data_IF_402686870433
#
_entry.id   IF_402686870433
#
_cell.length_a   1.000
_cell.length_b   1.000
_cell.length_c   1.000
_cell.angle_alpha   90.00
_cell.angle_beta   90.00
_cell.angle_gamma   90.00
#
_symmetry.space_group_name_H-M   'P 1'
#
loop_
_entity.id
_entity.type
_entity.pdbx_description
1 polymer ?
#
# COMPACT_ATOMS: atom_id res chain seq x y z
N UNK A 1 24.10 -31.18 -1.47
CA UNK A 1 22.84 -31.37 -1.89
C UNK A 1 21.86 -31.67 -1.47
N UNK A 2 20.91 -30.58 -1.63
CA UNK A 2 19.50 -30.52 -1.39
C UNK A 2 19.14 -29.38 -1.78
N UNK A 3 18.43 -29.46 -3.08
CA UNK A 3 17.69 -28.54 -3.84
C UNK A 3 15.94 -27.26 -3.32
N UNK A 4 16.05 -26.55 -2.45
CA UNK A 4 15.49 -26.13 -2.22
C UNK A 4 14.40 -25.66 -3.77
N UNK A 5 13.15 -26.39 -3.97
CA UNK A 5 12.10 -25.98 -4.37
C UNK A 5 11.42 -24.81 -4.66
N UNK A 6 11.95 -23.81 -5.49
CA UNK A 6 11.55 -22.54 -5.99
C UNK A 6 10.07 -23.11 -6.52
N UNK A 7 8.96 -22.79 -5.71
CA UNK A 7 7.56 -22.50 -6.37
C UNK A 7 6.99 -20.95 -7.06
N UNK A 8 6.89 -21.37 -8.22
CA UNK A 8 7.19 -20.00 -9.31
C UNK A 8 6.17 -19.25 -8.62
N UNK A 9 5.95 -17.94 -8.39
CA UNK A 9 5.64 -16.75 -8.16
C UNK A 9 4.13 -17.26 -9.69
N UNK A 10 2.74 -17.14 -8.64
CA UNK A 10 1.94 -17.03 -9.84
C UNK A 10 1.89 -15.44 -10.58
N UNK A 11 2.61 -15.61 -11.99
CA UNK A 11 2.17 -14.38 -12.69
C UNK A 11 0.85 -13.84 -12.69
N UNK A 12 0.37 -12.86 -11.97
CA UNK A 12 -0.50 -12.42 -12.31
C UNK A 12 -0.53 -11.72 -13.61
N UNK A 13 -1.63 -12.28 -14.45
CA UNK A 13 -1.66 -11.96 -15.75
C UNK A 13 -2.70 -10.48 -15.41
N UNK A 14 -1.77 -9.02 -16.28
CA UNK A 14 -2.58 -8.07 -16.56
C UNK A 14 -3.39 -8.27 -17.48
N UNK A 15 -4.34 -8.80 -17.08
CA UNK A 15 -5.79 -8.20 -18.62
C UNK A 15 -5.64 -7.22 -18.43
N UNK A 16 -4.85 -6.39 -19.67
CA UNK A 16 -4.81 -5.32 -20.46
C UNK A 16 -6.20 -4.69 -20.77
N UNK A 17 -7.43 -4.31 -19.72
CA UNK A 17 -8.27 -3.93 -19.98
C UNK A 17 -8.35 -2.52 -21.09
N UNK A 18 -7.97 -3.01 -22.05
CA UNK A 18 -8.35 -2.18 -22.97
C UNK A 18 -9.54 -0.76 -22.83
N UNK A 19 -10.01 0.13 -22.73
CA UNK A 19 -10.68 0.95 -22.40
C UNK A 19 -11.19 1.39 -23.88
N UNK A 20 -12.23 0.53 -23.87
CA UNK A 20 -13.18 0.41 -25.05
C UNK A 20 -13.51 1.94 -25.02
N UNK A 21 -13.22 2.59 -25.76
CA UNK A 21 -13.41 4.41 -26.07
C UNK A 21 -14.51 4.14 -26.28
N UNK A 22 -15.51 4.36 -25.65
CA UNK A 22 -16.77 4.24 -25.98
C UNK A 22 -16.81 5.29 -26.89
N UNK A 23 -17.07 4.98 -28.55
CA UNK A 23 -17.45 5.81 -29.55
C UNK A 23 -19.19 6.68 -28.82
N UNK A 24 -19.13 7.94 -29.40
CA UNK A 24 -20.56 8.13 -28.95
C UNK A 24 -21.18 7.43 -29.94
N UNK A 25 -22.45 7.15 -29.47
CA UNK A 25 -23.28 5.90 -30.78
C UNK A 25 -23.24 7.05 -31.81
N UNK A 26 -23.19 6.19 -32.56
CA UNK A 26 -23.60 6.22 -34.43
C UNK A 26 -24.95 7.23 -34.04
N UNK A 27 -25.36 8.02 -35.31
CA UNK A 27 -26.53 8.78 -35.24
C UNK A 27 -27.42 7.78 -35.44
N UNK A 28 -27.75 6.75 -36.20
CA UNK A 28 -28.67 5.67 -36.39
C UNK A 28 -29.00 4.97 -34.71
N UNK A 29 -28.10 4.71 -33.74
CA UNK A 29 -28.34 4.29 -32.46
C UNK A 29 -28.82 5.70 -31.56
N UNK A 30 -28.34 6.74 -31.24
CA UNK A 30 -29.54 7.89 -30.98
C UNK A 30 -30.93 7.97 -31.41
N UNK A 31 -31.12 7.75 -32.96
CA UNK A 31 -32.35 7.97 -33.43
C UNK A 31 -33.13 6.80 -33.08
N UNK A 32 -32.81 5.49 -32.89
CA UNK A 32 -33.53 4.32 -32.48
C UNK A 32 -33.72 4.75 -30.74
N UNK A 33 -32.91 5.39 -30.06
CA UNK A 33 -33.44 5.54 -28.16
C UNK A 33 -34.33 6.72 -28.55
N UNK A 34 -34.50 7.08 -29.36
CA UNK A 34 -35.40 8.56 -29.55
C UNK A 34 -36.84 7.81 -29.75
N UNK A 35 -36.88 7.08 -31.12
CA UNK A 35 -38.44 6.72 -31.45
C UNK A 35 -39.09 5.84 -30.26
N UNK A 36 -38.22 4.78 -29.30
CA UNK A 36 -38.49 4.35 -28.14
C UNK A 36 -39.06 5.41 -27.20
N UNK A 37 -38.16 6.26 -26.58
CA UNK A 37 -39.03 7.28 -26.07
C UNK A 37 -39.95 8.06 -26.42
N UNK A 38 -40.39 8.18 -27.96
CA UNK A 38 -41.47 9.01 -28.33
C UNK A 38 -42.93 8.16 -27.96
N UNK A 39 -42.59 6.58 -28.65
CA UNK A 39 -43.41 5.19 -28.35
C UNK A 39 -44.06 5.80 -26.55
N UNK A 40 -43.23 5.58 -25.83
CA UNK A 40 -43.56 5.36 -24.47
C UNK A 40 -44.04 6.93 -24.03
N UNK A 41 -43.81 8.02 -24.75
CA UNK A 41 -44.46 9.10 -24.10
C UNK A 41 -45.92 9.30 -24.96
N UNK A 42 -46.22 8.91 -26.60
CA UNK A 42 -47.42 8.26 -27.49
C UNK A 42 -48.43 7.23 -26.29
N UNK A 43 -47.57 6.38 -25.42
CA UNK A 43 -48.52 5.51 -24.65
C UNK A 43 -49.28 6.17 -23.54
N UNK A 44 -48.34 6.79 -22.91
CA UNK A 44 -48.74 7.72 -21.77
C UNK A 44 -49.84 9.28 -21.71
N UNK A 45 -49.92 9.91 -22.88
CA UNK A 45 -50.46 10.61 -23.52
C UNK A 45 -51.66 9.78 -23.63
N UNK A 46 -51.58 9.12 -24.47
CA UNK A 46 -52.94 8.57 -24.80
C UNK A 46 -53.54 7.63 -23.79
N UNK A 47 -52.67 7.19 -22.55
CA UNK A 47 -53.62 6.57 -21.45
C UNK A 47 -54.49 7.72 -20.55
N UNK A 48 -53.13 9.05 -20.58
CA UNK A 48 -54.37 10.24 -19.91
C UNK A 48 -55.53 10.57 -20.54
N UNK A 49 -55.50 10.55 -21.75
CA UNK A 49 -56.53 11.01 -23.17
C UNK A 49 -57.88 10.45 -22.93
N UNK A 50 -57.53 8.70 -22.72
CA UNK A 50 -58.30 8.01 -22.50
C UNK A 50 -59.13 8.00 -21.31
N UNK A 51 -58.81 8.43 -20.20
CA UNK A 51 -59.52 8.57 -19.33
C UNK A 51 -60.56 9.78 -19.29
N UNK A 52 -60.63 10.31 -20.19
CA UNK A 52 -61.38 11.36 -20.46
C UNK A 52 -62.93 11.49 -21.57
N UNK A 53 -62.85 10.38 -21.92
CA UNK A 53 -63.97 9.82 -22.73
C UNK A 53 -63.64 10.43 -24.31
N UNK A 54 -62.27 10.04 -24.74
CA UNK A 54 -62.01 10.21 -26.07
C UNK A 54 -62.51 8.80 -27.21
N UNK A 55 -62.88 9.12 -28.43
CA UNK A 55 -63.01 8.27 -29.49
C UNK A 55 -61.86 7.23 -30.02
N UNK A 56 -61.63 5.83 -30.07
CA UNK A 56 -61.00 5.27 -31.26
C UNK A 56 -60.39 5.49 -32.24
N UNK A 57 -60.70 6.81 -32.66
CA UNK A 57 -60.15 7.89 -33.59
C UNK A 57 -58.79 8.53 -33.36
N UNK A 58 -58.68 8.73 -31.71
CA UNK A 58 -58.01 9.96 -31.02
C UNK A 58 -56.47 9.00 -31.06
N UNK A 59 -56.27 7.77 -30.67
CA UNK A 59 -55.18 6.89 -30.78
C UNK A 59 -54.24 7.50 -31.17
N UNK A 60 -54.82 6.88 -33.08
CA UNK A 60 -53.81 7.19 -33.66
C UNK A 60 -53.46 8.24 -34.14
N UNK A 61 -54.09 9.48 -33.73
CA UNK A 61 -53.92 11.11 -34.03
C UNK A 61 -52.93 11.22 -33.20
N UNK A 62 -52.62 10.91 -31.39
CA UNK A 62 -51.99 10.92 -30.66
C UNK A 62 -50.76 10.49 -30.82
N UNK A 63 -51.05 9.53 -31.46
CA UNK A 63 -49.25 8.62 -32.15
C UNK A 63 -48.64 9.19 -32.95
N UNK A 64 -49.30 9.14 -34.10
CA UNK A 64 -48.88 10.42 -35.41
C UNK A 64 -48.46 11.71 -34.75
N UNK A 65 -49.20 12.35 -34.15
CA UNK A 65 -48.88 13.66 -33.40
C UNK A 65 -47.77 13.37 -32.81
N UNK A 66 -47.57 12.83 -31.57
CA UNK A 66 -46.45 12.82 -30.75
C UNK A 66 -44.71 11.84 -31.86
N UNK A 67 -45.21 11.00 -32.64
CA UNK A 67 -44.31 10.84 -33.20
C UNK A 67 -43.52 11.66 -34.40
N UNK A 68 -44.73 12.61 -34.96
CA UNK A 68 -43.91 13.83 -35.66
C UNK A 68 -43.30 14.92 -35.38
N UNK A 69 -43.78 15.51 -34.35
CA UNK A 69 -43.32 16.70 -32.99
C UNK A 69 -41.97 16.01 -32.08
N UNK A 70 -42.37 15.08 -32.03
CA UNK A 70 -40.87 14.17 -31.61
C UNK A 70 -39.73 14.06 -32.25
N UNK A 71 -40.18 13.93 -33.40
CA UNK A 71 -39.09 13.43 -34.29
C UNK A 71 -38.26 15.08 -35.20
N UNK A 72 -39.24 16.17 -35.35
CA UNK A 72 -38.94 17.43 -35.64
C UNK A 72 -38.81 18.15 -34.90
N UNK A 73 -38.65 18.22 -33.38
CA UNK A 73 -37.98 18.94 -32.16
C UNK A 73 -36.73 18.39 -31.89
N UNK A 74 -36.18 16.77 -32.04
CA UNK A 74 -35.37 16.40 -31.93
C UNK A 74 -34.29 16.85 -33.24
N UNK A 75 -35.09 16.87 -34.26
CA UNK A 75 -33.79 17.48 -35.52
C UNK A 75 -33.62 18.73 -35.69
N UNK A 76 -34.12 19.26 -35.10
CA UNK A 76 -33.99 20.68 -34.81
C UNK A 76 -33.13 20.91 -33.80
N UNK A 77 -33.38 20.34 -33.08
CA UNK A 77 -32.30 20.57 -32.01
C UNK A 77 -31.30 20.12 -31.90
N UNK A 78 -30.81 18.39 -32.89
CA UNK A 78 -29.60 18.09 -33.29
C UNK A 78 -28.96 19.41 -34.26
N UNK A 79 -28.99 20.23 -35.05
CA UNK A 79 -29.25 21.50 -35.61
C UNK A 79 -28.24 22.89 -34.87
N UNK A 80 -29.33 23.14 -33.68
CA UNK A 80 -29.04 23.69 -32.82
C UNK A 80 -27.84 23.83 -31.96
N UNK A 81 -27.82 22.59 -31.78
CA UNK A 81 -26.45 22.08 -30.42
C UNK A 81 -25.57 22.63 -30.65
N UNK A 82 -24.94 23.20 -31.32
CA UNK A 82 -23.92 24.16 -31.81
C UNK A 82 -23.65 25.38 -31.04
N UNK A 83 -24.91 25.73 -31.28
CA UNK A 83 -25.34 27.12 -30.45
C UNK A 83 -25.08 27.00 -29.09
N UNK A 84 -25.77 25.96 -28.22
CA UNK A 84 -25.64 26.06 -27.02
C UNK A 84 -24.62 25.09 -25.97
N UNK A 85 -23.82 23.93 -27.16
CA UNK A 85 -23.08 23.15 -26.78
C UNK A 85 -21.56 24.14 -26.52
N UNK A 86 -21.09 25.16 -27.25
CA UNK A 86 -20.16 26.05 -27.44
C UNK A 86 -19.75 26.99 -25.69
N UNK A 87 -21.01 26.99 -25.55
CA UNK A 87 -21.23 27.60 -23.62
C UNK A 87 -20.45 26.72 -22.81
N UNK A 88 -20.25 27.99 -21.80
CA UNK A 88 -19.71 26.95 -20.31
C UNK A 88 -21.41 26.61 -19.70
N UNK A 89 -21.52 25.59 -18.98
CA UNK A 89 -22.44 26.00 -17.65
C UNK A 89 -22.12 26.73 -16.89
N UNK A 90 -23.69 27.84 -16.17
CA UNK A 90 -25.05 26.86 -16.64
C UNK A 90 -25.62 27.83 -18.14
N UNK A 91 -24.52 28.54 -18.59
CA UNK A 91 -24.81 29.91 -19.73
C UNK A 91 -26.02 29.19 -20.71
N UNK A 92 -25.41 28.05 -21.30
CA UNK A 92 -25.97 26.95 -21.88
C UNK A 92 -27.04 26.41 -21.71
N UNK A 93 -27.85 26.70 -20.39
CA UNK A 93 -29.13 26.52 -20.45
C UNK A 93 -30.06 27.49 -20.77
N UNK A 94 -29.64 28.67 -20.57
CA UNK A 94 -30.27 30.16 -21.03
C UNK A 94 -30.68 29.94 -22.50
N UNK A 95 -30.10 29.04 -23.47
CA UNK A 95 -29.82 29.25 -24.60
C UNK A 95 -30.62 27.70 -25.01
N UNK A 96 -30.60 26.96 -24.36
CA UNK A 96 -30.89 25.27 -24.70
C UNK A 96 -32.57 25.44 -24.29
N UNK A 97 -33.05 25.89 -22.94
CA UNK A 97 -34.31 25.79 -22.43
C UNK A 97 -35.35 26.65 -23.63
N UNK A 98 -34.72 28.14 -23.95
CA UNK A 98 -35.76 28.59 -25.08
C UNK A 98 -35.72 28.31 -26.22
N UNK A 99 -34.67 27.75 -26.63
CA UNK A 99 -34.80 26.94 -27.85
C UNK A 99 -35.75 25.68 -28.48
N UNK A 100 -35.11 25.34 -27.53
CA UNK A 100 -36.48 23.72 -27.26
C UNK A 100 -37.78 23.94 -26.73
N UNK A 101 -38.23 25.09 -26.10
CA UNK A 101 -39.54 25.77 -26.35
C UNK A 101 -39.85 26.15 -27.49
N UNK A 102 -39.20 26.73 -28.16
CA UNK A 102 -39.49 27.44 -29.82
C UNK A 102 -40.03 26.09 -30.99
N UNK A 103 -39.10 25.37 -30.89
CA UNK A 103 -38.77 24.40 -31.80
C UNK A 103 -39.82 23.48 -31.29
N UNK A 104 -40.19 22.73 -29.89
CA UNK A 104 -41.70 22.22 -29.29
C UNK A 104 -42.51 22.92 -29.63
N UNK A 105 -42.85 24.03 -29.64
CA UNK A 105 -44.01 24.96 -30.46
C UNK A 105 -44.50 24.87 -32.17
N UNK A 106 -43.11 25.11 -32.74
CA UNK A 106 -43.52 24.77 -34.23
C UNK A 106 -43.50 23.36 -34.41
N UNK A 107 -43.11 22.62 -33.61
CA UNK A 107 -43.29 21.23 -34.14
C UNK A 107 -44.72 21.28 -33.85
N UNK A 108 -45.40 21.31 -32.75
CA UNK A 108 -46.40 21.03 -32.68
C UNK A 108 -47.58 21.62 -33.30
N UNK A 109 -47.17 22.86 -33.70
CA UNK A 109 -48.23 23.30 -34.82
C UNK A 109 -48.29 22.60 -35.84
N UNK A 110 -46.56 22.06 -36.77
CA UNK A 110 -46.99 21.31 -37.60
C UNK A 110 -47.75 19.80 -37.58
N UNK A 111 -47.42 19.35 -36.02
CA UNK A 111 -47.86 18.22 -36.10
C UNK A 111 -49.64 18.24 -36.14
N UNK A 112 -50.40 19.45 -35.36
CA UNK A 112 -51.56 19.66 -35.87
C UNK A 112 -52.21 19.45 -36.85
N UNK A 113 -51.12 20.27 -38.05
CA UNK A 113 -51.64 20.67 -39.06
C UNK A 113 -51.86 19.23 -39.84
N UNK A 114 -50.70 18.43 -39.49
CA UNK A 114 -50.78 17.17 -40.11
C UNK A 114 -51.78 16.30 -40.15
N UNK A 115 -52.11 16.35 -38.83
CA UNK A 115 -53.27 15.65 -38.41
C UNK A 115 -55.00 15.94 -39.03
N UNK A 116 -54.78 17.43 -39.08
CA UNK A 116 -56.13 18.01 -39.50
C UNK A 116 -55.33 17.36 -40.97
N UNK A 117 -54.65 17.66 -41.76
CA UNK A 117 -55.20 17.24 -43.35
C UNK A 117 -55.27 15.83 -43.19
N UNK A 118 -54.81 14.63 -42.31
CA UNK A 118 -54.72 13.23 -42.49
C UNK A 118 -56.02 12.99 -42.23
N UNK A 119 -57.12 13.74 -41.47
CA UNK A 119 -58.20 13.35 -40.48
C UNK A 119 -59.37 14.33 -41.54
N UNK A 120 -58.95 15.22 -42.29
CA UNK A 120 -60.00 15.66 -42.98
C UNK A 120 -60.77 16.98 -42.26
N UNK A 121 -59.49 16.85 -40.79
CA UNK A 121 -60.77 18.28 -40.09
C UNK A 121 -60.92 19.48 -41.08
N UNK A 122 -61.48 20.84 -40.79
CA UNK A 122 -61.70 21.86 -41.55
C UNK A 122 -61.10 22.88 -40.54
N UNK A 123 -60.05 23.65 -40.92
CA UNK A 123 -59.23 24.95 -40.90
C UNK A 123 -59.45 25.64 -39.54
N UNK A 124 -61.38 25.69 -39.79
CA UNK A 124 -62.01 26.50 -38.63
C UNK A 124 -61.98 25.94 -37.58
N UNK A 125 -61.30 24.53 -37.20
CA UNK A 125 -61.11 24.16 -35.93
C UNK A 125 -59.53 24.28 -35.56
N UNK A 126 -58.78 24.31 -36.04
CA UNK A 126 -57.33 24.60 -36.03
C UNK A 126 -56.62 24.76 -34.70
N UNK A 127 -57.64 26.37 -34.06
CA UNK A 127 -57.86 26.94 -32.74
C UNK A 127 -58.09 25.91 -31.15
N UNK A 128 -58.91 25.10 -31.91
CA UNK A 128 -59.78 24.05 -30.31
C UNK A 128 -58.64 23.19 -30.60
N UNK A 129 -58.20 22.66 -31.55
CA UNK A 129 -57.19 21.35 -31.66
C UNK A 129 -55.85 21.80 -31.20
N UNK A 130 -55.24 23.01 -31.81
CA UNK A 130 -54.02 23.31 -30.92
C UNK A 130 -54.16 23.61 -29.22
N UNK A 131 -55.38 24.01 -29.37
CA UNK A 131 -55.64 24.50 -27.28
C UNK A 131 -55.59 23.32 -26.69
N UNK A 132 -56.04 22.36 -26.96
CA UNK A 132 -56.00 20.70 -26.38
C UNK A 132 -54.76 19.93 -26.72
N UNK A 133 -54.71 19.46 -28.25
CA UNK A 133 -53.48 18.44 -28.27
C UNK A 133 -51.97 19.82 -27.97
N UNK A 134 -51.94 20.45 -29.02
CA UNK A 134 -51.16 21.24 -29.40
C UNK A 134 -50.22 21.84 -27.81
N UNK A 135 -51.11 22.61 -27.25
CA UNK A 135 -50.79 23.02 -26.28
C UNK A 135 -49.41 22.11 -25.28
N UNK A 136 -50.59 20.90 -24.96
CA UNK A 136 -50.17 19.89 -23.68
C UNK A 136 -48.80 19.12 -24.17
N UNK A 137 -48.54 19.31 -25.39
CA UNK A 137 -47.55 18.48 -26.83
C UNK A 137 -46.09 19.22 -26.32
N UNK A 138 -46.50 20.74 -26.70
CA UNK A 138 -45.46 21.51 -26.79
C UNK A 138 -44.94 21.38 -25.03
N UNK A 139 -45.78 21.33 -23.88
CA UNK A 139 -45.12 21.40 -22.56
C UNK A 139 -44.47 19.89 -22.40
N UNK A 140 -45.24 18.82 -22.28
CA UNK A 140 -44.55 17.22 -22.35
C UNK A 140 -43.48 17.64 -23.19
N UNK A 141 -42.97 18.25 -24.50
CA UNK A 141 -42.19 17.74 -25.38
C UNK A 141 -40.98 18.60 -24.64
N UNK A 142 -41.38 20.10 -23.90
CA UNK A 142 -40.61 21.09 -23.31
C UNK A 142 -39.52 20.26 -22.38
N UNK A 143 -40.47 19.69 -21.70
CA UNK A 143 -40.17 18.92 -20.03
C UNK A 143 -39.33 17.88 -20.39
N UNK A 144 -39.34 16.67 -20.87
CA UNK A 144 -38.89 15.64 -21.47
C UNK A 144 -37.71 15.87 -21.81
N UNK A 145 -37.22 17.01 -23.15
CA UNK A 145 -36.32 17.67 -23.82
C UNK A 145 -35.26 18.06 -22.73
N UNK A 146 -36.12 18.82 -21.51
CA UNK A 146 -34.90 19.33 -20.31
C UNK A 146 -34.45 18.12 -19.45
N UNK A 147 -35.40 17.13 -19.27
CA UNK A 147 -35.26 16.00 -18.65
C UNK A 147 -33.92 15.26 -19.17
N UNK A 148 -34.04 14.92 -20.74
CA UNK A 148 -33.37 14.30 -21.21
C UNK A 148 -31.83 14.89 -21.20
N UNK A 149 -31.68 16.22 -21.16
CA UNK A 149 -30.79 16.89 -21.77
C UNK A 149 -29.90 16.78 -20.22
N UNK A 150 -30.67 16.88 -19.16
CA UNK A 150 -30.27 16.56 -17.71
C UNK A 150 -29.19 15.88 -17.57
N UNK A 151 -30.29 14.54 -17.70
CA UNK A 151 -29.61 13.41 -17.66
C UNK A 151 -27.89 13.16 -18.59
N UNK A 152 -28.31 13.15 -19.82
CA UNK A 152 -27.28 13.22 -20.39
C UNK A 152 -25.99 14.12 -20.31
N UNK A 153 -25.98 14.78 -19.76
CA UNK A 153 -24.97 15.70 -18.96
C UNK A 153 -24.77 15.29 -17.46
N UNK A 154 -25.68 15.19 -16.84
CA UNK A 154 -25.00 14.32 -15.42
C UNK A 154 -24.06 12.85 -15.71
N UNK A 155 -24.59 12.40 -16.84
CA UNK A 155 -24.09 11.08 -17.32
C UNK A 155 -22.57 11.31 -17.52
N UNK A 156 -22.26 11.91 -18.69
CA UNK A 156 -21.14 12.72 -19.52
C UNK A 156 -20.03 13.49 -17.87
N UNK A 157 -20.89 13.76 -17.33
CA UNK A 157 -20.14 14.68 -15.62
C UNK A 157 -19.46 13.03 -15.08
N UNK A 158 -20.53 12.22 -14.85
CA UNK A 158 -19.80 10.95 -14.31
C UNK A 158 -19.17 10.30 -14.99
N UNK A 159 -19.46 9.67 -15.94
CA UNK A 159 -17.83 9.46 -17.19
C UNK A 159 -16.59 9.82 -16.99
N UNK A 160 -16.43 11.27 -16.63
CA UNK A 160 -15.27 11.89 -17.23
C UNK A 160 -14.78 12.05 -15.73
N UNK A 161 -15.41 11.85 -14.39
CA UNK A 161 -15.25 11.94 -13.16
C UNK A 161 -14.72 10.36 -13.17
N UNK A 162 -15.38 9.54 -13.55
CA UNK A 162 -14.95 7.62 -13.31
C UNK A 162 -13.35 7.43 -13.99
N UNK A 163 -13.04 8.18 -15.06
CA UNK A 163 -11.96 8.06 -15.80
C UNK A 163 -10.95 8.71 -15.03
N UNK A 164 -11.22 9.97 -14.37
CA UNK A 164 -10.27 10.51 -13.59
C UNK A 164 -10.06 9.80 -12.38
N UNK A 165 -10.73 9.01 -11.87
CA UNK A 165 -10.47 8.21 -10.57
C UNK A 165 -9.59 6.92 -10.87
N UNK A 166 -9.86 6.53 -12.09
CA UNK A 166 -9.10 5.22 -12.79
C UNK A 166 -7.76 6.36 -13.26
N UNK A 167 -7.57 6.70 -13.85
CA UNK A 167 -6.09 7.32 -13.81
C UNK A 167 -5.14 7.81 -12.55
N UNK A 168 -5.96 8.32 -11.45
CA UNK A 168 -5.42 8.43 -10.37
C UNK A 168 -5.00 7.14 -9.34
N UNK A 169 -6.07 6.53 -10.03
CA UNK A 169 -5.51 5.15 -8.60
C UNK A 169 -4.64 4.64 -9.84
N UNK A 170 -4.25 4.24 -11.08
CA UNK A 170 -3.11 3.61 -11.78
C UNK A 170 -1.95 4.63 -11.64
N UNK A 171 -1.91 5.71 -11.91
CA UNK A 171 -0.73 6.15 -11.01
C UNK A 171 -0.52 5.89 -9.45
N UNK A 172 -1.11 6.29 -8.58
CA UNK A 172 -1.09 6.07 -7.78
C UNK A 172 -0.33 4.43 -7.21
N UNK A 173 -0.82 3.55 -8.18
CA UNK A 173 -0.48 2.06 -8.02
C UNK A 173 1.27 1.99 -9.12
N UNK A 174 1.20 2.77 -9.60
CA UNK A 174 2.62 2.69 -10.20
C UNK A 174 3.74 3.15 -9.69
N UNK A 175 3.20 4.17 -8.76
CA UNK A 175 4.33 4.83 -8.10
C UNK A 175 4.66 4.12 -6.76
N UNK A 176 3.56 3.48 -5.92
CA UNK A 176 3.79 2.88 -5.09
C UNK A 176 4.55 1.30 -5.69
N UNK A 177 4.68 0.53 -6.44
CA UNK A 177 5.21 -0.65 -6.81
C UNK A 177 6.76 0.14 -7.27
N UNK A 178 7.04 1.46 -7.66
CA UNK A 178 8.72 1.93 -7.82
C UNK A 178 8.87 1.73 -6.73
N UNK A 179 8.14 2.24 -5.44
CA UNK A 179 8.30 2.20 -4.49
C UNK A 179 9.23 1.47 -3.56
N UNK A 180 8.39 -0.02 -4.03
CA UNK A 180 8.29 -1.12 -3.22
C UNK A 180 9.76 -1.72 -3.97
N UNK A 181 10.26 -1.52 -5.13
CA UNK A 181 11.12 -2.24 -6.04
C UNK A 181 12.72 -0.96 -5.81
N UNK A 182 12.53 0.22 -5.11
CA UNK A 182 13.86 0.57 -4.44
C UNK A 182 14.04 0.51 -3.21
N UNK A 183 12.66 -0.10 -2.43
CA UNK A 183 13.09 -0.80 -1.18
C UNK A 183 14.07 -2.10 -1.05
N UNK A 184 13.34 -2.96 -1.94
CA UNK A 184 14.33 -4.68 -2.16
C UNK A 184 15.26 -4.37 -2.72
N UNK A 185 15.53 -2.96 -3.65
CA UNK A 185 17.32 -2.97 -3.88
C UNK A 185 17.59 -2.70 -2.90
N UNK A 186 17.96 -1.45 -1.81
CA UNK A 186 17.89 -1.37 -0.81
C UNK A 186 18.36 -2.68 0.16
N UNK A 187 17.29 -3.12 0.23
CA UNK A 187 17.20 -4.79 1.00
C UNK A 187 18.57 -5.34 0.33
N UNK A 188 18.46 -5.46 -0.79
CA UNK A 188 19.64 -6.42 -1.46
C UNK A 188 21.00 -6.08 -0.86
N UNK A 189 21.08 -4.86 -1.15
CA UNK A 189 22.33 -3.98 -0.88
C UNK A 189 23.02 -4.37 0.93
N UNK A 190 21.77 -3.59 1.79
CA UNK A 190 21.54 -4.14 3.29
C UNK A 190 22.05 -5.82 3.56
N UNK A 191 21.64 -6.51 3.24
CA UNK A 191 21.79 -8.19 2.95
C UNK A 191 23.53 -8.36 3.00
N UNK A 192 23.44 -7.32 2.05
CA UNK A 192 25.12 -7.79 1.30
C UNK A 192 26.32 -7.11 2.30
N UNK A 193 25.68 -6.14 3.42
CA UNK A 193 26.20 -5.57 4.56
C UNK A 193 26.45 -6.45 5.92
N UNK A 194 25.83 -7.44 5.46
CA UNK A 194 26.22 -8.57 6.81
C UNK A 194 26.68 -9.91 6.53
N UNK A 195 27.47 -10.45 7.62
CA UNK A 195 27.96 -11.88 7.27
C UNK A 195 28.05 -12.57 6.24
N UNK A 196 28.13 -12.70 4.77
CA UNK A 196 27.90 -13.87 4.18
C UNK A 196 27.98 -15.49 4.59
N UNK A 197 28.90 -15.39 5.46
CA UNK A 197 29.78 -16.76 6.41
C UNK A 197 29.77 -15.92 7.52
N UNK A 198 29.81 -17.57 8.54
CA UNK A 198 30.59 -16.71 9.78
C UNK A 198 31.45 -17.03 9.83
N UNK A 199 32.89 -16.87 10.36
CA UNK A 199 34.06 -17.42 10.77
C UNK A 199 33.78 -17.90 11.78
N UNK A 200 34.57 -19.27 11.63
CA UNK A 200 34.53 -20.67 12.88
C UNK A 200 36.22 -20.24 13.72
N UNK A 201 36.19 -20.78 14.80
CA UNK A 201 38.05 -20.64 15.58
C UNK A 201 37.91 -21.91 16.31
N UNK A 202 38.60 -22.60 16.40
CA UNK A 202 38.83 -23.60 16.86
C UNK A 202 38.64 -23.33 18.35
N UNK A 203 37.31 -24.41 18.89
CA UNK A 203 36.92 -24.44 20.23
C UNK A 203 35.61 -23.41 20.21
N UNK A 204 35.29 -22.85 19.63
CA UNK A 204 34.13 -22.25 19.03
C UNK A 204 33.36 -22.29 18.27
N UNK A 205 31.94 -22.68 18.40
CA UNK A 205 30.66 -22.73 17.11
C UNK A 205 30.23 -21.47 17.22
N UNK A 206 30.26 -21.13 16.01
CA UNK A 206 29.41 -19.37 16.11
C UNK A 206 28.27 -19.13 14.87
N UNK A 207 26.84 -19.21 15.21
CA UNK A 207 25.80 -19.36 14.44
C UNK A 207 25.07 -17.55 14.62
N UNK A 208 24.80 -17.28 13.62
CA UNK A 208 23.63 -15.96 13.50
C UNK A 208 22.81 -15.91 12.51
N UNK A 209 21.61 -15.18 12.80
CA UNK A 209 20.61 -14.77 12.04
C UNK A 209 20.25 -13.16 12.39
N UNK A 210 19.58 -12.94 11.11
CA UNK A 210 19.05 -11.18 11.17
C UNK A 210 17.52 -11.52 10.54
N UNK A 211 16.71 -11.22 10.62
CA UNK A 211 15.21 -11.27 9.82
C UNK A 211 14.48 -9.21 10.27
N UNK A 212 14.36 -8.59 9.06
CA UNK A 212 14.17 -6.99 9.35
C UNK A 212 12.50 -7.21 9.60
N UNK A 213 11.98 -6.91 9.85
CA UNK A 213 10.37 -6.43 10.72
C UNK A 213 10.03 -5.75 9.35
N UNK A 214 10.47 -5.15 8.51
CA UNK A 214 10.13 -4.27 7.08
C UNK A 214 11.10 -4.83 5.95
N UNK A 215 10.86 -3.77 4.50
CA UNK A 215 11.80 -4.54 4.02
C UNK A 215 13.02 -4.10 4.28
N UNK A 216 13.77 -3.31 5.39
CA UNK A 216 14.79 -3.26 5.50
C UNK A 216 14.90 -2.61 7.13
N UNK A 217 15.97 -3.37 7.79
CA UNK A 217 16.15 -3.08 9.32
C UNK A 217 16.72 -2.20 9.97
N UNK A 218 17.35 -1.85 11.03
CA UNK A 218 17.82 -0.93 12.03
C UNK A 218 19.05 -1.73 12.54
N UNK A 219 19.01 -2.98 12.69
CA UNK A 219 19.94 -4.05 13.31
C UNK A 219 20.69 -4.82 12.28
N UNK A 220 22.08 -4.38 13.27
CA UNK A 220 23.42 -5.31 12.26
C UNK A 220 23.80 -6.24 13.42
N UNK A 221 24.43 -7.30 12.85
CA UNK A 221 25.36 -7.96 13.68
C UNK A 221 26.87 -8.53 12.47
N UNK A 222 28.29 -8.57 13.64
CA UNK A 222 29.05 -9.38 12.88
C UNK A 222 29.94 -9.82 13.45
N UNK A 223 30.74 -10.96 12.70
CA UNK A 223 31.47 -11.82 13.42
C UNK A 223 33.12 -11.76 12.59
N UNK A 224 34.19 -11.12 13.30
CA UNK A 224 35.49 -10.96 12.70
C UNK A 224 36.33 -12.26 13.25
N UNK A 225 36.71 -12.71 12.29
CA UNK A 225 37.79 -13.51 12.86
C UNK A 225 39.67 -12.89 12.93
N UNK A 226 40.04 -12.32 14.16
CA UNK A 226 41.29 -11.64 13.67
C UNK A 226 42.60 -12.48 13.62
N UNK A 227 42.38 -13.54 14.52
CA UNK A 227 43.65 -15.23 14.25
C UNK A 227 42.66 -16.17 14.43
N UNK A 228 43.59 -17.46 14.37
CA UNK A 228 43.08 -18.87 14.63
C UNK A 228 42.66 -19.04 16.15
N UNK A 229 42.31 -18.03 16.97
CA UNK A 229 41.79 -18.11 18.85
C UNK A 229 41.25 -16.72 18.82
N UNK A 230 41.45 -16.21 18.06
CA UNK A 230 40.89 -14.65 18.78
C UNK A 230 39.68 -14.14 17.34
N UNK A 231 38.74 -13.76 17.82
CA UNK A 231 37.20 -13.75 17.48
C UNK A 231 36.69 -12.80 17.64
N UNK A 232 36.07 -11.51 17.24
CA UNK A 232 35.28 -10.36 17.71
C UNK A 232 33.76 -10.70 17.27
N UNK A 233 32.99 -10.15 18.09
CA UNK A 233 31.38 -10.42 17.36
C UNK A 233 30.71 -8.95 17.96
N UNK A 234 29.85 -8.76 17.39
CA UNK A 234 29.30 -7.22 17.74
C UNK A 234 27.36 -7.91 17.33
N UNK A 235 26.80 -6.91 18.11
CA UNK A 235 25.32 -6.80 18.02
C UNK A 235 24.66 -5.54 17.97
N UNK A 236 23.93 -4.88 17.24
CA UNK A 236 23.44 -3.47 17.68
C UNK A 236 22.05 -3.45 16.84
N UNK A 237 21.43 -2.67 17.78
CA UNK A 237 20.65 -1.97 17.29
C UNK A 237 20.37 0.00 17.01
N UNK A 238 19.23 -0.30 15.66
CA UNK A 238 19.64 1.37 15.83
C UNK A 238 18.09 1.96 16.17
N UNK A 239 17.95 2.90 16.84
CA UNK A 239 16.36 3.39 17.00
C UNK A 239 15.79 4.02 15.58
N UNK A 240 14.51 3.93 15.32
CA UNK A 240 13.63 3.83 14.45
C UNK A 240 13.65 2.72 13.55
N UNK A 241 12.70 3.01 12.35
CA UNK A 241 12.42 1.70 11.34
C UNK A 241 12.57 2.36 10.01
N UNK A 242 12.99 1.51 9.23
CA UNK A 242 12.94 1.71 7.43
C UNK A 242 14.44 2.20 7.26
N UNK A 243 14.34 2.98 6.26
CA UNK A 243 15.21 3.54 5.47
C UNK A 243 16.35 4.26 6.53
N UNK A 244 15.75 5.39 7.27
CA UNK A 244 16.80 6.28 8.34
C UNK A 244 17.67 4.83 9.07
N UNK A 245 17.06 4.25 9.76
CA UNK A 245 17.72 2.92 10.39
C UNK A 245 18.45 2.35 9.41
N UNK A 246 18.50 2.10 8.51
CA UNK A 246 19.00 1.29 7.42
C UNK A 246 20.44 1.96 6.76
N UNK A 247 20.29 3.27 6.94
CA UNK A 247 21.07 3.71 6.65
C UNK A 247 22.63 4.12 7.72
N UNK A 248 21.54 4.32 9.17
CA UNK A 248 22.81 4.21 10.40
C UNK A 248 23.30 2.72 10.52
N UNK A 249 22.75 1.96 10.38
CA UNK A 249 23.36 0.53 10.44
C UNK A 249 24.57 0.61 9.27
N UNK A 250 24.00 0.66 8.29
CA UNK A 250 25.08 0.83 7.35
C UNK A 250 26.49 1.96 7.60
N UNK A 251 26.37 2.48 8.14
CA UNK A 251 27.11 3.32 8.83
C UNK A 251 27.82 3.15 10.22
N UNK A 252 27.21 2.41 11.19
CA UNK A 252 27.82 1.56 11.83
C UNK A 252 28.58 0.56 11.60
N UNK A 253 27.98 -0.73 10.47
CA UNK A 253 28.53 -1.64 9.82
C UNK A 253 30.36 -1.05 9.34
N UNK A 254 30.40 0.31 9.22
CA UNK A 254 31.13 0.78 7.74
C UNK A 254 32.66 0.84 9.01
N UNK A 255 31.79 2.49 9.90
CA UNK A 255 32.76 2.56 11.14
C UNK A 255 33.43 0.73 11.92
N UNK A 256 32.14 0.43 12.29
CA UNK A 256 32.70 -1.19 13.03
C UNK A 256 34.01 -1.57 12.74
N UNK A 257 33.43 -2.18 11.53
CA UNK A 257 34.63 -2.72 10.38
C UNK A 257 35.98 -2.17 10.16
N UNK A 258 35.98 -0.65 10.17
CA UNK A 258 37.22 -0.05 9.84
C UNK A 258 37.85 0.37 11.80
N UNK A 259 37.38 -0.04 12.64
CA UNK A 259 38.21 0.36 14.03
C UNK A 259 38.43 -1.34 14.87
N UNK A 260 37.65 -1.91 14.30
CA UNK A 260 37.65 -3.40 15.10
C UNK A 260 38.84 -4.17 14.41
N UNK A 261 39.89 -4.27 15.43
CA UNK A 261 41.26 -5.23 14.66
C UNK A 261 41.49 -5.81 16.03
N UNK A 262 42.89 -6.63 15.96
CA UNK A 262 42.90 -7.57 16.78
C UNK A 262 43.81 -6.33 17.88
N UNK A 263 43.26 -6.60 19.66
CA UNK A 263 43.79 -6.10 19.99
C UNK A 263 43.47 -4.69 20.19
N UNK A 264 42.56 -3.91 19.69
CA UNK A 264 41.27 -2.77 20.25
C UNK A 264 40.22 -3.29 21.22
N UNK A 265 40.57 -2.81 22.20
CA UNK A 265 39.34 -2.98 23.45
C UNK A 265 37.71 -2.73 23.14
N UNK A 266 37.01 -3.70 23.76
CA UNK A 266 35.17 -3.37 23.20
C UNK A 266 35.12 -2.36 23.92
N UNK A 267 35.57 -1.56 24.64
CA UNK A 267 34.91 -0.20 25.15
C UNK A 267 36.08 0.59 24.79
N UNK A 268 37.27 0.59 24.03
CA UNK A 268 38.17 1.47 23.16
C UNK A 268 37.13 1.71 21.73
N UNK A 269 36.66 0.15 21.24
CA UNK A 269 35.99 0.37 20.09
C UNK A 269 34.98 1.36 20.49
N UNK A 270 33.68 0.68 21.48
CA UNK A 270 32.88 1.75 21.32
C UNK A 270 32.86 2.69 21.86
N UNK A 271 34.29 3.65 22.65
CA UNK A 271 34.23 4.74 22.21
C UNK A 271 34.71 5.86 21.06
N UNK A 272 35.17 4.77 19.96
CA UNK A 272 35.35 5.35 18.81
C UNK A 272 33.90 5.30 18.21
N UNK A 273 33.35 4.56 17.98
CA UNK A 273 32.10 4.67 17.22
C UNK A 273 31.19 5.51 18.05
N UNK A 274 30.99 5.82 19.93
CA UNK A 274 30.33 6.80 19.83
C UNK A 274 30.87 8.03 19.25
N UNK A 275 31.97 8.31 19.38
CA UNK A 275 32.94 9.94 18.74
C UNK A 275 31.94 10.02 17.35
N UNK A 276 31.91 8.84 16.31
CA UNK A 276 31.49 8.97 15.49
C UNK A 276 30.12 9.46 14.92
N UNK A 277 29.17 8.86 15.85
CA UNK A 277 27.53 8.76 16.13
C UNK A 277 27.65 10.22 16.41
N UNK A 278 28.37 10.90 17.93
CA UNK A 278 28.10 11.77 18.45
C UNK A 278 28.14 13.59 17.37
N UNK A 279 28.83 12.95 16.29
CA UNK A 279 28.93 13.95 15.69
C UNK A 279 28.14 13.95 14.23
N UNK A 280 28.29 12.24 14.04
CA UNK A 280 27.62 12.34 12.00
C UNK A 280 25.97 12.42 12.32
N UNK A 281 25.29 12.22 13.37
CA UNK A 281 23.67 11.55 13.36
C UNK A 281 22.93 12.92 13.95
N UNK A 282 21.54 12.85 13.96
CA UNK A 282 20.54 13.80 14.57
C UNK A 282 20.86 13.66 16.00
N UNK A 283 19.69 14.33 16.71
CA UNK A 283 19.60 14.32 17.95
C UNK A 283 19.43 13.39 18.74
N UNK A 284 17.99 12.81 18.05
CA UNK A 284 17.08 12.21 18.37
C UNK A 284 17.05 10.48 17.85
N UNK A 285 18.26 10.61 17.29
CA UNK A 285 18.88 9.86 16.62
C UNK A 285 19.87 8.48 17.93
N UNK A 286 20.05 7.37 18.10
CA UNK A 286 21.40 6.49 19.22
C UNK A 286 21.09 5.08 18.33
N UNK A 287 22.10 4.36 18.54
CA UNK A 287 22.43 3.01 18.39
C UNK A 287 22.17 2.43 19.76
N UNK A 288 22.00 0.81 19.88
CA UNK A 288 22.48 0.14 21.11
C UNK A 288 23.52 -0.85 20.59
N UNK A 289 24.52 -0.81 21.33
CA UNK A 289 25.31 -1.80 20.34
C UNK A 289 26.23 -2.07 21.88
N UNK A 290 26.93 -3.66 21.24
CA UNK A 290 27.79 -4.90 22.50
C UNK A 290 28.38 -5.23 21.30
N UNK A 291 30.13 -5.36 22.17
CA UNK A 291 30.70 -5.63 21.72
C UNK A 291 31.61 -6.69 22.66
N UNK A 292 31.70 -8.02 21.89
CA UNK A 292 32.17 -8.58 22.10
C UNK A 292 34.15 -9.61 21.91
N UNK A 293 34.86 -9.20 22.37
CA UNK A 293 36.06 -10.47 21.79
C UNK A 293 36.25 -11.61 22.67
N UNK A 294 36.35 -12.66 22.03
CA UNK A 294 36.86 -13.68 22.65
C UNK A 294 38.29 -14.49 21.94
N UNK A 295 39.39 -14.87 23.15
CA UNK A 295 40.28 -15.58 23.05
C UNK A 295 40.02 -16.92 23.21
N UNK A 296 40.00 -18.05 22.07
CA UNK A 296 38.92 -19.60 22.33
C UNK A 296 40.08 -20.04 23.36
N UNK A 297 41.47 -20.16 23.41
CA UNK A 297 42.34 -21.06 23.61
C UNK A 297 42.57 -20.54 25.40
N UNK A 298 42.40 -19.60 26.08
CA UNK A 298 42.07 -19.33 27.38
C UNK A 298 40.69 -19.19 28.02
N UNK A 299 39.78 -18.89 27.03
CA UNK A 299 37.99 -19.01 27.19
C UNK A 299 38.00 -17.44 27.80
N UNK A 300 38.77 -16.78 27.44
CA UNK A 300 38.38 -14.88 27.84
C UNK A 300 37.72 -14.54 27.19
N UNK A 301 36.67 -14.13 27.56
CA UNK A 301 35.38 -13.25 27.27
C UNK A 301 35.93 -11.64 27.50
N UNK A 302 36.16 -10.72 26.59
CA UNK A 302 36.35 -9.21 27.29
C UNK A 302 34.93 -8.67 26.34
N UNK A 303 34.24 -7.76 26.86
CA UNK A 303 33.06 -7.36 26.03
C UNK A 303 33.04 -6.08 26.72
N UNK A 304 32.22 -4.96 26.15
CA UNK A 304 32.03 -3.46 26.61
C UNK A 304 30.11 -3.69 26.09
N UNK A 305 29.35 -3.25 26.33
CA UNK A 305 27.79 -2.38 26.16
C UNK A 305 27.42 -1.47 26.03
N UNK A 306 27.10 -0.52 24.99
CA UNK A 306 26.73 0.44 25.09
C UNK A 306 25.11 0.51 24.83
N UNK A 307 24.19 0.34 26.14
CA UNK A 307 23.29 0.20 26.47
C UNK A 307 22.21 -0.54 25.59
N UNK A 308 22.68 -1.70 24.83
CA UNK A 308 22.10 -2.73 24.35
C UNK A 308 21.67 -4.37 25.21
N UNK A 309 20.87 -4.48 24.88
CA UNK A 309 20.22 -5.59 25.52
C UNK A 309 20.96 -6.89 25.92
N UNK A 310 21.25 -7.25 27.36
CA UNK A 310 22.52 -8.00 28.16
C UNK A 310 22.85 -9.16 27.18
N UNK A 311 23.84 -9.39 27.08
CA UNK A 311 24.20 -10.80 26.15
C UNK A 311 23.90 -12.24 27.39
N UNK A 312 23.34 -13.04 27.03
CA UNK A 312 22.84 -14.36 28.07
C UNK A 312 24.11 -15.40 27.83
N UNK A 313 24.82 -15.64 29.02
CA UNK A 313 25.90 -16.59 29.60
C UNK A 313 25.03 -17.75 30.02
N UNK A 314 24.81 -18.69 29.13
CA UNK A 314 24.05 -20.44 29.63
C UNK A 314 25.10 -21.08 30.14
N UNK A 315 25.34 -21.04 31.33
CA UNK A 315 26.42 -22.34 32.16
C UNK A 315 25.88 -23.85 31.35
N UNK A 316 26.82 -24.78 31.45
CA UNK A 316 26.57 -26.13 30.91
C UNK A 316 25.92 -26.59 32.43
N UNK A 317 25.85 -26.08 33.78
CA UNK A 317 25.84 -26.68 34.58
C UNK A 317 24.38 -25.71 35.36
N UNK A 318 23.68 -25.22 34.12
CA UNK A 318 22.23 -24.35 34.00
C UNK A 318 21.87 -23.25 34.69
N UNK A 319 23.01 -22.69 35.24
CA UNK A 319 23.55 -21.20 35.57
C UNK A 319 23.20 -20.42 34.77
N UNK A 320 22.49 -19.42 35.05
CA UNK A 320 22.80 -18.37 33.76
C UNK A 320 23.31 -16.85 34.10
N UNK A 321 23.85 -16.25 33.27
CA UNK A 321 24.58 -14.71 33.87
C UNK A 321 24.50 -13.90 32.55
N UNK A 322 23.55 -12.89 33.02
CA UNK A 322 23.35 -12.04 32.14
C UNK A 322 24.63 -11.07 32.12
N UNK A 323 24.64 -10.87 31.43
CA UNK A 323 26.25 -9.75 30.89
C UNK A 323 25.80 -7.75 30.92
N UNK A 324 25.51 -7.47 32.32
CA UNK A 324 24.64 -6.76 32.40
C UNK A 324 25.60 -5.07 32.50
N UNK A 325 26.69 -5.71 32.40
CA UNK A 325 27.57 -3.77 32.75
C UNK A 325 27.89 -3.41 31.33
N UNK A 326 27.37 -1.85 31.49
CA UNK A 326 27.37 -1.50 30.15
C UNK A 326 27.35 0.06 30.54
N UNK A 327 26.98 0.89 29.26
CA UNK A 327 26.76 2.24 29.22
C UNK A 327 25.67 2.98 28.30
N UNK A 328 25.62 4.28 28.34
CA UNK A 328 24.66 4.58 27.68
C UNK A 328 24.43 4.35 25.61
N UNK A 329 23.80 4.24 25.25
CA UNK A 329 23.97 3.79 24.03
C UNK A 329 24.62 4.70 22.73
N UNK A 330 25.30 4.78 22.11
CA UNK A 330 26.00 5.40 21.37
C UNK A 330 25.32 6.36 20.37
N UNK A 331 26.14 7.89 20.21
CA UNK A 331 25.53 9.05 19.83
C UNK A 331 24.92 9.69 20.73
N UNK A 332 24.00 9.72 22.37
CA UNK A 332 23.86 10.12 23.15
C UNK A 332 24.71 11.15 24.02
N UNK A 333 26.00 11.01 24.22
CA UNK A 333 26.84 11.55 25.27
C UNK A 333 28.28 11.44 24.82
N UNK A 334 28.59 12.50 23.85
CA UNK A 334 30.00 12.78 23.87
C UNK A 334 31.03 12.32 24.98
N UNK A 335 32.18 11.73 24.36
CA UNK A 335 33.36 11.72 25.31
C UNK A 335 32.56 10.59 26.25
N UNK A 336 31.76 9.60 26.34
CA UNK A 336 31.44 8.58 26.98
C UNK A 336 32.70 7.73 27.30
N UNK A 337 32.98 7.08 27.92
CA UNK A 337 34.00 6.04 28.40
C UNK A 337 33.27 4.78 28.41
N UNK A 338 33.62 3.67 28.19
CA UNK A 338 32.87 2.83 27.77
C UNK A 338 33.78 1.71 28.81
N UNK A 339 33.64 0.67 29.41
CA UNK A 339 34.49 -0.03 30.59
C UNK A 339 34.46 -1.17 29.86
N UNK A 340 35.56 -2.09 29.79
CA UNK A 340 35.88 -3.20 29.54
C UNK A 340 35.20 -4.65 30.75
N UNK A 341 34.34 -5.20 30.26
CA UNK A 341 34.17 -6.40 31.36
C UNK A 341 34.65 -7.55 30.91
N UNK A 342 35.26 -8.45 31.68
CA UNK A 342 35.63 -10.04 31.58
C UNK A 342 34.79 -11.02 32.25
N UNK A 343 34.71 -11.90 31.32
CA UNK A 343 33.71 -13.06 32.13
C UNK A 343 34.42 -14.62 31.20
N UNK A 344 34.60 -15.54 32.13
CA UNK A 344 34.97 -16.66 31.35
C UNK A 344 34.46 -17.33 31.11
N UNK A 345 34.49 -18.06 29.83
CA UNK A 345 33.85 -19.22 28.57
C UNK A 345 33.92 -20.32 29.51
N UNK A 346 33.44 -21.70 29.51
CA UNK A 346 33.56 -22.98 29.79
C UNK A 346 33.24 -24.02 28.44
N UNK A 347 33.97 -24.95 28.43
CA UNK A 347 33.62 -25.94 27.85
C UNK A 347 31.81 -26.22 27.47
N UNK A 348 31.43 -26.11 27.25
CA UNK A 348 29.71 -26.69 27.03
C UNK A 348 28.50 -25.43 27.27
N UNK A 349 29.46 -24.08 27.63
CA UNK A 349 28.62 -23.04 27.58
C UNK A 349 27.99 -22.65 26.30
N UNK A 350 26.99 -21.85 26.34
CA UNK A 350 26.24 -20.97 25.40
C UNK A 350 26.42 -19.92 25.70
N UNK A 351 27.07 -18.64 24.82
CA UNK A 351 26.74 -17.16 24.94
C UNK A 351 25.60 -16.72 23.77
N UNK A 352 24.75 -16.16 24.52
CA UNK A 352 23.56 -15.94 23.37
C UNK A 352 23.21 -14.43 23.37
N UNK A 353 23.77 -13.68 22.43
CA UNK A 353 23.63 -11.91 21.65
C UNK A 353 22.37 -11.95 21.00
N UNK A 354 21.21 -11.17 21.46
CA UNK A 354 19.82 -10.90 20.80
C UNK A 354 19.34 -9.38 20.86
N UNK A 355 18.53 -8.92 19.85
CA UNK A 355 18.14 -7.84 20.15
C UNK A 355 16.79 -7.71 20.82
N UNK A 356 16.30 -6.14 20.85
CA UNK A 356 14.63 -6.45 21.56
C UNK A 356 13.58 -7.16 20.93
N UNK A 357 13.92 -6.86 19.40
CA UNK A 357 12.79 -7.71 18.59
C UNK A 357 12.54 -9.20 18.74
N UNK A 358 13.72 -9.89 19.30
CA UNK A 358 13.59 -11.44 20.10
C UNK A 358 12.41 -11.63 21.07
N UNK A 359 13.03 -11.04 22.01
CA UNK A 359 12.14 -10.76 23.66
C UNK A 359 10.56 -10.01 23.38
N UNK A 360 10.29 -8.78 22.51
CA UNK A 360 9.21 -7.86 22.40
C UNK A 360 8.53 -8.68 21.32
N UNK A 361 8.93 -9.97 20.68
CA UNK A 361 8.07 -10.48 19.69
C UNK A 361 6.18 -11.10 20.67
N UNK A 362 5.26 -10.51 20.14
CA UNK A 362 4.25 -10.33 20.61
C UNK A 362 3.16 -11.15 20.22
N UNK A 363 2.42 -11.97 20.84
CA UNK A 363 1.14 -13.14 20.36
C UNK A 363 0.37 -12.42 20.25
N UNK A 364 -1.04 -12.80 19.56
CA UNK A 364 -2.21 -12.47 19.17
C UNK A 364 -2.93 -11.78 20.64
N UNK A 365 -2.86 -11.82 21.78
CA UNK A 365 -2.93 -10.67 23.33
C UNK A 365 -2.15 -9.93 23.44
N UNK A 366 -1.38 -9.86 22.96
CA UNK A 366 -0.43 -8.27 22.78
C UNK A 366 0.90 -9.04 24.19
N UNK A 367 0.95 -9.83 24.78
CA UNK A 367 1.89 -10.48 25.29
C UNK A 367 3.46 -11.04 24.59
N UNK A 368 4.12 -10.30 25.19
CA UNK A 368 5.88 -10.29 25.05
C UNK A 368 6.55 -12.01 25.01
N UNK A 369 7.53 -12.33 24.32
CA UNK A 369 7.87 -13.74 24.18
C UNK A 369 8.81 -13.05 25.40
N UNK A 370 9.22 -12.38 25.82
CA UNK A 370 9.84 -11.79 27.01
C UNK A 370 11.50 -13.03 27.28
N UNK A 371 12.12 -12.64 28.02
CA UNK A 371 13.62 -12.80 28.49
C UNK A 371 13.64 -14.31 29.04
N UNK A 372 12.49 -13.92 29.91
CA UNK A 372 12.72 -15.10 30.61
C UNK A 372 12.06 -16.78 30.08
N UNK A 373 11.00 -16.44 29.14
CA UNK A 373 10.94 -17.50 28.02
C UNK A 373 12.45 -17.91 26.88
N UNK A 374 13.14 -17.38 26.60
CA UNK A 374 14.47 -17.07 25.88
C UNK A 374 15.31 -18.05 27.08
N UNK A 375 15.65 -17.69 28.18
CA UNK A 375 16.44 -18.44 29.41
C UNK A 375 15.92 -19.85 29.77
N UNK A 376 14.67 -20.30 29.78
CA UNK A 376 14.20 -21.42 29.73
C UNK A 376 14.82 -22.67 29.00
N UNK A 377 14.27 -21.84 27.22
CA UNK A 377 14.48 -22.50 25.84
C UNK A 377 15.60 -22.71 25.72
N UNK A 378 16.61 -21.56 26.31
CA UNK A 378 18.21 -21.85 25.99
C UNK A 378 18.74 -22.79 26.92
N UNK A 379 18.53 -22.86 28.20
CA UNK A 379 18.47 -23.51 29.39
C UNK A 379 18.41 -24.86 28.76
N UNK A 380 17.17 -25.91 28.64
CA UNK A 380 16.97 -26.86 28.32
C UNK A 380 17.42 -27.28 27.09
N UNK A 381 17.89 -26.94 25.96
CA UNK A 381 18.90 -26.75 24.87
C UNK A 381 19.75 -26.41 24.91
N UNK A 382 20.59 -26.29 26.00
CA UNK A 382 22.07 -26.38 26.10
C UNK A 382 22.55 -27.13 25.24
N UNK A 383 22.43 -28.17 24.89
CA UNK A 383 23.23 -29.90 24.45
C UNK A 383 23.25 -29.48 23.18
N UNK A 384 22.84 -28.51 22.29
CA UNK A 384 22.35 -28.26 21.07
C UNK A 384 23.80 -27.69 20.70
N UNK A 385 23.80 -28.13 19.44
CA UNK A 385 25.04 -27.12 18.73
C UNK A 385 24.57 -25.78 18.29
N UNK A 386 25.43 -24.74 18.29
CA UNK A 386 24.62 -22.91 18.46
C UNK A 386 23.80 -23.39 16.82
N UNK A 387 24.14 -24.01 15.70
CA UNK A 387 23.44 -23.52 14.56
C UNK A 387 21.70 -24.20 15.31
N UNK A 388 21.59 -25.37 15.94
CA UNK A 388 20.32 -25.97 16.16
C UNK A 388 20.06 -25.32 17.23
N UNK A 389 20.37 -24.72 18.30
CA UNK A 389 19.90 -23.49 19.10
C UNK A 389 19.13 -22.44 18.69
N UNK A 390 19.89 -21.81 17.45
CA UNK A 390 19.61 -20.85 17.04
C UNK A 390 17.86 -21.22 16.33
N UNK A 391 18.30 -21.75 15.74
CA UNK A 391 17.25 -22.93 14.93
C UNK A 391 15.97 -22.78 15.43
N UNK A 392 15.86 -23.77 16.78
CA UNK A 392 14.96 -23.88 18.19
C UNK A 392 14.40 -22.35 18.51
N UNK A 393 15.25 -21.47 18.97
CA UNK A 393 14.71 -20.30 19.11
C UNK A 393 13.69 -19.88 18.66
N UNK A 394 14.44 -19.29 17.33
CA UNK A 394 14.21 -18.71 16.43
C UNK A 394 12.58 -19.70 15.79
N UNK A 395 12.41 -20.68 15.40
CA UNK A 395 10.80 -21.16 15.70
C UNK A 395 9.98 -21.09 16.23
N UNK A 396 10.33 -21.18 17.38
CA UNK A 396 9.58 -20.99 19.01
C UNK A 396 9.06 -19.24 18.92
N UNK A 397 10.12 -18.53 18.89
CA UNK A 397 9.54 -17.01 18.85
C UNK A 397 8.62 -16.84 17.69
N UNK A 398 9.42 -17.11 16.41
CA UNK A 398 8.08 -17.23 15.20
C UNK A 398 6.85 -17.83 15.57
N UNK A 399 6.60 -19.08 16.14
CA UNK A 399 5.34 -19.61 16.45
C UNK A 399 5.00 -18.88 17.24
N UNK A 400 5.21 -18.30 18.35
CA UNK A 400 4.65 -17.24 19.18
C UNK A 400 3.88 -16.24 18.36
N UNK A 401 4.44 -15.97 17.77
CA UNK A 401 4.19 -14.22 17.42
C UNK A 401 2.93 -14.41 15.90
N UNK A 402 3.13 -15.59 16.01
CA UNK A 402 1.77 -16.01 14.77
C UNK A 402 2.80 -16.08 13.17
N UNK A 403 3.97 -15.70 13.28
CA UNK A 403 4.99 -15.83 12.57
C UNK A 403 5.03 -14.07 11.90
N UNK A 404 5.07 -13.32 12.21
CA UNK A 404 5.18 -11.81 11.97
C UNK A 404 5.96 -11.22 13.14
N UNK A 405 6.83 -10.71 12.85
CA UNK A 405 7.25 -9.72 13.62
C UNK A 405 7.43 -7.86 13.78
N UNK A 406 7.30 -7.54 14.63
CA UNK A 406 6.75 -5.82 15.02
C UNK A 406 8.09 -5.02 14.99
N UNK A 407 9.33 -5.54 15.44
CA UNK A 407 10.71 -5.14 15.45
C UNK A 407 11.77 -5.87 14.35
N UNK A 408 12.68 -5.48 14.47
CA UNK A 408 13.87 -6.60 13.32
C UNK A 408 13.69 -7.48 14.49
N UNK A 409 14.42 -8.61 14.15
CA UNK A 409 15.04 -10.00 15.08
C UNK A 409 16.45 -10.68 14.71
N UNK A 410 17.49 -10.11 15.78
CA UNK A 410 18.75 -10.62 15.19
C UNK A 410 19.25 -11.16 16.25
N UNK A 411 19.91 -12.62 16.35
CA UNK A 411 20.35 -13.09 17.38
C UNK A 411 21.58 -14.37 16.55
N UNK A 412 22.63 -14.05 17.15
CA UNK A 412 23.77 -14.74 17.83
C UNK A 412 24.14 -15.56 19.00
N UNK A 413 24.32 -16.77 18.43
CA UNK A 413 24.61 -17.95 19.32
C UNK A 413 26.47 -18.22 19.54
N UNK A 414 26.85 -18.53 20.18
CA UNK A 414 28.06 -18.95 20.35
C UNK A 414 28.44 -20.12 21.42
N UNK A 415 28.67 -21.13 21.04
CA UNK A 415 28.77 -22.65 21.73
C UNK A 415 29.71 -22.66 22.07
N UNK A 416 30.52 -22.77 22.91
CA UNK A 416 31.56 -23.15 23.21
C UNK A 416 32.26 -25.33 23.42
N UNK A 417 33.04 -25.28 22.77
CA UNK A 417 33.05 -26.57 22.68
C UNK A 417 34.04 -27.58 23.78
#
# INVERSE_FOLDING_TARGET
>A
MIGAVFEPKRKFRTSSVNPAVSHPPGFGRRLLTFQGLYLVVGVALFAIFSITNWSHTDFLGVFVYTFVTGNLTTLAMTRLAPLFLSRKPPYHWLVYIPCLFVTALLSSVLGVLIIMIMFHIPFSHFREEFWVSGRLGTVMITIVGIIYHAYTESRAKLERRNLQLQRTVELEQTHSQQQDQELEKAREIQEGLLPKSIPQVRGLEISGAWQPARVVGGDYYDVLKFSDRAIGICIGDVVGKGISAALLMANLQASFRAFASEGVSPGTLCGKLNSVFCNNIAADKFVTFCYCTIDADSGTLLYASAGHCPPLLLRASGAVIALKEGGTPLGIMPGRIYADTEARLEPGDRLVLFTDGLTEAMDTHDQEFGEARLIDLGTRLIALTAADLLAAIRKQVSAFSGGTFQDDFTLVVVAVK
#
